data_IF_127571103204
#
_entry.id   IF_127571103204
#
_cell.length_a   1.000
_cell.length_b   1.000
_cell.length_c   1.000
_cell.angle_alpha   90.00
_cell.angle_beta   90.00
_cell.angle_gamma   90.00
#
_symmetry.space_group_name_H-M   'P 1'
#
loop_
_entity.id
_entity.type
_entity.pdbx_description
1 polymer ?
#
# COMPACT_ATOMS: atom_id res chain seq x y z
N UNK A 1 5.83 -5.65 25.47
CA UNK A 1 7.02 -5.27 25.94
C UNK A 1 7.33 -4.37 24.39
N UNK A 2 8.01 -3.04 24.42
CA UNK A 2 8.34 -2.27 22.93
C UNK A 2 9.31 -3.14 22.50
N UNK A 3 9.18 -3.35 21.13
CA UNK A 3 10.13 -3.70 20.22
C UNK A 3 10.76 -3.01 19.01
N UNK A 4 12.52 -3.31 18.77
CA UNK A 4 12.84 -2.58 17.38
C UNK A 4 12.53 -3.20 16.52
N UNK A 5 12.17 -3.28 15.37
CA UNK A 5 12.08 -3.65 13.58
C UNK A 5 13.65 -3.99 13.60
N UNK A 6 14.54 -2.83 14.16
CA UNK A 6 16.13 -3.09 14.09
C UNK A 6 16.20 -4.66 14.49
N UNK A 7 15.68 -5.34 15.43
CA UNK A 7 16.49 -6.26 16.39
C UNK A 7 15.74 -7.05 15.80
N UNK A 8 14.39 -7.03 15.46
CA UNK A 8 13.93 -8.38 14.37
C UNK A 8 14.35 -8.46 13.50
N UNK A 9 14.90 -7.65 12.41
CA UNK A 9 15.51 -7.54 10.87
C UNK A 9 16.75 -8.53 11.20
N UNK A 10 17.80 -8.16 12.25
CA UNK A 10 18.93 -8.69 13.01
C UNK A 10 18.79 -9.75 13.41
N UNK A 11 17.93 -10.59 13.43
CA UNK A 11 17.98 -11.53 14.15
C UNK A 11 16.96 -12.28 13.08
N UNK A 12 16.62 -12.06 11.88
CA UNK A 12 15.98 -12.43 10.53
C UNK A 12 17.18 -12.64 9.75
N UNK A 13 17.92 -12.14 9.34
CA UNK A 13 19.35 -11.85 8.84
C UNK A 13 20.27 -13.22 9.16
N UNK A 14 20.25 -12.81 10.38
CA UNK A 14 21.11 -14.17 10.50
C UNK A 14 20.57 -15.44 10.68
N UNK A 15 19.05 -15.72 10.79
CA UNK A 15 18.48 -17.13 10.88
C UNK A 15 18.61 -17.07 9.06
N UNK A 16 18.17 -16.28 8.02
CA UNK A 16 18.13 -16.22 6.81
C UNK A 16 19.45 -16.72 6.33
N UNK A 17 20.72 -16.35 6.41
CA UNK A 17 22.14 -16.57 6.28
C UNK A 17 22.15 -17.73 6.48
N UNK A 18 21.88 -18.15 8.13
CA UNK A 18 21.94 -20.33 8.43
C UNK A 18 21.28 -20.80 7.31
N UNK A 19 20.18 -20.48 6.95
CA UNK A 19 19.21 -21.38 6.18
C UNK A 19 20.03 -21.82 4.82
N UNK A 20 20.41 -20.12 4.28
CA UNK A 20 21.23 -20.11 2.90
C UNK A 20 22.05 -21.10 2.72
N UNK A 21 23.19 -20.88 3.87
CA UNK A 21 24.64 -21.66 4.27
C UNK A 21 23.79 -23.16 4.30
N UNK A 22 23.10 -23.93 5.04
CA UNK A 22 22.64 -25.00 5.17
C UNK A 22 22.02 -25.70 4.07
N UNK A 23 21.57 -25.12 2.98
CA UNK A 23 20.70 -25.29 2.08
C UNK A 23 21.82 -25.70 1.21
N UNK A 24 22.73 -24.62 0.74
CA UNK A 24 24.03 -24.84 0.00
C UNK A 24 25.08 -25.70 0.12
N UNK A 25 25.16 -26.17 1.66
CA UNK A 25 26.03 -26.81 2.02
C UNK A 25 25.34 -28.91 1.24
N UNK A 26 24.15 -28.64 1.88
CA UNK A 26 23.09 -29.76 1.33
C UNK A 26 23.53 -29.90 -0.04
N UNK A 27 22.99 -28.78 -0.72
CA UNK A 27 23.09 -29.04 -2.35
C UNK A 27 24.37 -29.55 -2.74
N UNK A 28 25.77 -28.82 -2.57
CA UNK A 28 26.89 -29.28 -2.62
C UNK A 28 27.73 -30.54 -2.04
N UNK A 29 26.76 -31.09 -1.10
CA UNK A 29 27.23 -32.44 -0.48
C UNK A 29 26.19 -34.04 -1.43
N UNK A 30 25.00 -33.15 -1.77
CA UNK A 30 24.34 -33.82 -2.72
C UNK A 30 25.43 -34.15 -3.79
N UNK A 31 25.35 -32.94 -4.66
CA UNK A 31 26.60 -33.28 -5.67
C UNK A 31 27.84 -33.77 -5.66
N UNK A 32 28.58 -34.32 -4.64
CA UNK A 32 29.92 -34.45 -4.47
C UNK A 32 29.21 -36.25 -4.50
N UNK A 33 27.97 -36.50 -3.80
CA UNK A 33 27.56 -38.09 -3.60
C UNK A 33 27.39 -38.38 -5.10
N UNK A 34 26.93 -37.44 -6.08
CA UNK A 34 26.01 -37.62 -7.09
C UNK A 34 27.34 -38.33 -7.86
N UNK A 35 28.46 -36.79 -8.29
CA UNK A 35 29.81 -36.95 -8.72
C UNK A 35 30.47 -38.36 -8.35
N UNK A 36 30.54 -38.96 -7.35
CA UNK A 36 31.35 -39.87 -6.82
C UNK A 36 30.91 -40.83 -7.09
N UNK A 37 29.50 -41.36 -6.98
CA UNK A 37 28.98 -42.49 -7.83
C UNK A 37 28.63 -43.28 -9.37
N UNK A 38 28.65 -41.37 -10.21
CA UNK A 38 28.98 -42.05 -11.18
C UNK A 38 29.97 -41.48 -11.73
N UNK A 39 31.55 -41.24 -11.25
CA UNK A 39 32.76 -41.28 -11.35
C UNK A 39 33.04 -39.97 -12.45
N UNK A 40 32.18 -38.68 -12.35
CA UNK A 40 32.18 -37.67 -12.82
C UNK A 40 33.33 -36.55 -12.43
N UNK A 41 34.34 -36.84 -11.84
CA UNK A 41 35.08 -35.75 -10.90
C UNK A 41 36.04 -35.07 -11.85
N UNK A 42 36.61 -35.49 -12.88
CA UNK A 42 36.76 -34.54 -14.20
C UNK A 42 35.91 -33.48 -15.22
N UNK A 43 34.74 -34.02 -15.01
CA UNK A 43 33.53 -33.71 -15.99
C UNK A 43 32.48 -32.02 -15.07
N UNK A 44 32.32 -32.26 -13.56
CA UNK A 44 31.67 -31.94 -13.14
C UNK A 44 32.17 -31.02 -12.03
N UNK A 45 31.81 -29.91 -11.15
CA UNK A 45 32.42 -29.10 -10.37
C UNK A 45 31.01 -29.30 -9.44
N UNK A 46 31.26 -29.74 -8.06
CA UNK A 46 30.34 -30.01 -6.80
C UNK A 46 29.45 -28.70 -6.51
N UNK A 47 30.46 -27.86 -6.76
CA UNK A 47 30.09 -26.05 -6.26
C UNK A 47 28.50 -25.66 -6.55
N UNK A 48 27.99 -24.89 -5.77
CA UNK A 48 26.82 -24.78 -6.26
C UNK A 48 26.83 -23.09 -6.12
N UNK A 49 26.49 -22.46 -7.25
CA UNK A 49 26.48 -20.86 -7.37
C UNK A 49 25.16 -20.71 -6.32
N UNK A 50 25.29 -19.11 -6.02
CA UNK A 50 24.38 -18.43 -4.97
C UNK A 50 23.10 -18.26 -5.12
N UNK A 51 23.37 -17.95 -6.68
CA UNK A 51 22.25 -17.39 -7.74
C UNK A 51 21.14 -18.72 -7.95
N UNK A 52 21.45 -19.79 -7.62
CA UNK A 52 20.84 -21.25 -7.90
C UNK A 52 20.40 -21.94 -6.60
N UNK A 53 20.87 -21.29 -5.79
CA UNK A 53 20.11 -21.48 -4.05
C UNK A 53 18.10 -20.94 -4.07
N UNK A 54 17.93 -21.82 -3.88
CA UNK A 54 16.45 -21.50 -4.39
C UNK A 54 15.30 -20.72 -2.80
N UNK A 55 16.41 -20.71 -1.37
CA UNK A 55 16.46 -19.79 -0.67
C UNK A 55 16.91 -18.46 -0.98
N UNK A 56 16.37 -17.44 -0.56
CA UNK A 56 17.33 -15.88 -0.56
C UNK A 56 17.56 -15.49 0.88
N UNK A 57 18.54 -14.93 1.36
CA UNK A 57 19.21 -14.17 2.03
C UNK A 57 18.28 -12.79 2.21
N UNK A 58 18.37 -12.32 3.73
CA UNK A 58 17.32 -11.56 4.20
C UNK A 58 17.57 -10.27 3.15
N UNK A 59 17.20 -9.16 2.98
CA UNK A 59 17.38 -8.26 1.92
C UNK A 59 16.26 -6.89 2.82
N UNK A 60 17.36 -5.93 3.52
CA UNK A 60 16.44 -4.75 4.61
C UNK A 60 15.10 -4.38 3.39
N UNK A 61 15.30 -3.77 2.38
CA UNK A 61 14.63 -3.00 1.18
C UNK A 61 13.30 -4.04 0.97
N UNK A 62 13.82 -5.20 0.83
CA UNK A 62 12.27 -6.27 0.51
C UNK A 62 11.38 -6.42 1.77
N UNK A 63 12.49 -6.75 2.37
CA UNK A 63 11.61 -7.30 3.79
C UNK A 63 10.83 -6.31 4.62
N UNK A 64 11.00 -4.90 4.58
CA UNK A 64 10.36 -3.84 4.88
C UNK A 64 9.61 -3.50 4.24
N UNK A 65 9.54 -3.34 2.89
CA UNK A 65 8.13 -3.53 2.05
C UNK A 65 7.08 -4.24 2.03
N UNK A 66 7.95 -5.99 2.68
CA UNK A 66 7.02 -6.60 2.83
C UNK A 66 6.18 -6.79 4.54
N UNK A 67 6.95 -6.17 5.30
CA UNK A 67 6.44 -5.55 6.28
C UNK A 67 5.30 -4.08 6.06
N UNK A 68 5.11 -3.39 5.10
CA UNK A 68 4.35 -2.55 4.74
C UNK A 68 3.18 -3.34 4.12
N UNK A 69 3.43 -4.18 3.15
CA UNK A 69 2.47 -5.02 2.55
C UNK A 69 1.38 -5.74 3.77
N UNK A 70 1.81 -6.42 4.32
CA UNK A 70 1.73 -6.93 5.54
C UNK A 70 0.76 -5.86 6.47
N UNK A 71 1.14 -4.93 6.99
CA UNK A 71 0.15 -4.33 7.44
C UNK A 71 -0.87 -3.72 6.78
N UNK A 72 -0.74 -3.11 5.09
CA UNK A 72 -1.66 -2.84 4.76
C UNK A 72 -2.86 -4.29 4.53
N UNK A 73 -2.71 -5.29 4.36
CA UNK A 73 -3.02 -6.37 4.98
C UNK A 73 -3.87 -6.48 5.96
N UNK A 74 -3.47 -6.11 7.31
CA UNK A 74 -3.77 -5.85 8.27
C UNK A 74 -5.03 -4.97 8.22
N UNK A 75 -5.09 -3.95 7.53
CA UNK A 75 -5.91 -2.89 7.43
C UNK A 75 -7.10 -3.15 6.42
N UNK A 76 -6.82 -3.83 5.60
CA UNK A 76 -7.91 -4.03 4.74
C UNK A 76 -8.38 -5.44 5.33
N UNK A 77 -8.19 -6.20 6.58
CA UNK A 77 -8.04 -7.48 6.98
C UNK A 77 -8.00 -8.63 6.46
N UNK A 78 -7.38 -8.52 5.85
CA UNK A 78 -6.56 -9.69 4.86
C UNK A 78 -6.18 -11.05 5.59
N UNK A 79 -5.41 -10.35 7.17
CA UNK A 79 -4.54 -10.68 7.98
C UNK A 79 -5.44 -10.20 9.31
N UNK A 80 -4.85 -10.87 10.69
CA UNK A 80 -5.04 -10.34 11.90
C UNK A 80 -3.80 -10.50 12.23
N UNK A 81 -3.60 -9.96 13.85
CA UNK A 81 -2.28 -9.76 14.46
C UNK A 81 -2.83 -11.14 15.84
N UNK A 82 -4.56 -11.33 15.52
CA UNK A 82 -5.19 -12.28 16.72
C UNK A 82 -5.06 -13.64 16.22
N UNK A 83 -4.96 -14.32 15.04
CA UNK A 83 -4.91 -15.04 13.94
C UNK A 83 -3.94 -15.83 13.68
N UNK A 84 -3.63 -16.72 13.29
CA UNK A 84 -2.30 -17.22 11.98
C UNK A 84 -3.18 -17.23 11.18
N UNK A 85 -2.20 -16.84 9.64
CA UNK A 85 -2.00 -16.94 8.64
C UNK A 85 -3.05 -15.79 7.85
N UNK A 86 -3.93 -16.43 6.02
CA UNK A 86 -4.94 -15.59 5.97
C UNK A 86 -6.12 -15.52 6.51
N UNK A 87 -6.80 -14.36 6.87
CA UNK A 87 -7.97 -14.19 7.52
C UNK A 87 -9.16 -14.10 6.78
N UNK A 88 -9.14 -13.24 5.32
CA UNK A 88 -10.51 -13.50 4.85
C UNK A 88 -9.63 -13.14 3.71
N UNK A 89 -10.22 -13.85 2.67
CA UNK A 89 -10.15 -13.63 1.31
C UNK A 89 -11.45 -14.09 0.35
N UNK A 90 -12.22 -13.32 0.93
CA UNK A 90 -14.02 -13.38 0.50
C UNK A 90 -14.53 -14.44 1.41
N UNK A 91 -16.09 -14.35 1.15
CA UNK A 91 -17.47 -14.76 2.05
C UNK A 91 -18.08 -13.63 2.98
N UNK A 92 -18.19 -13.87 4.13
CA UNK A 92 -18.59 -12.96 5.05
C UNK A 92 -17.59 -12.16 5.53
N UNK A 93 -17.99 -11.03 5.99
CA UNK A 93 -16.80 -10.62 6.98
C UNK A 93 -17.19 -10.11 8.08
N UNK A 94 -16.15 -11.07 8.81
CA UNK A 94 -16.55 -10.63 10.38
C UNK A 94 -15.63 -9.90 11.01
N UNK A 95 -15.77 -8.51 11.43
CA UNK A 95 -14.79 -8.01 12.52
C UNK A 95 -14.40 -8.49 13.34
N UNK A 96 -15.91 -9.03 14.75
CA UNK A 96 -15.24 -9.92 15.38
C UNK A 96 -13.72 -10.57 15.52
N UNK A 97 -13.47 -11.51 14.51
CA UNK A 97 -11.93 -11.46 14.42
C UNK A 97 -10.78 -10.58 14.41
N UNK A 98 -10.97 -9.42 14.44
CA UNK A 98 -9.92 -7.89 14.54
C UNK A 98 -9.97 -7.10 15.71
N UNK A 99 -9.52 -7.78 17.11
CA UNK A 99 -9.22 -7.15 18.12
C UNK A 99 -8.07 -6.68 18.53
N UNK A 100 -6.81 -6.65 18.56
CA UNK A 100 -5.75 -6.33 18.50
C UNK A 100 -6.09 -4.79 17.44
N UNK A 101 -6.06 -4.95 16.41
CA UNK A 101 -6.06 -4.62 15.55
C UNK A 101 -7.26 -4.05 14.25
N UNK A 102 -8.04 -3.26 14.11
CA UNK A 102 -9.37 -3.46 13.52
C UNK A 102 -8.85 -2.82 11.84
N UNK A 103 -9.29 -3.77 11.09
CA UNK A 103 -9.15 -3.37 9.75
C UNK A 103 -10.47 -1.76 9.54
N UNK A 104 -9.80 -1.08 8.45
CA UNK A 104 -11.07 -0.24 7.90
C UNK A 104 -12.20 -0.97 7.71
N UNK A 105 -13.54 -0.33 8.17
CA UNK A 105 -14.84 -0.64 8.06
C UNK A 105 -15.50 -0.34 6.98
N UNK A 106 -15.22 0.62 5.80
CA UNK A 106 -15.79 0.69 4.69
C UNK A 106 -14.85 0.09 3.29
N UNK A 107 -13.96 -0.54 3.89
CA UNK A 107 -12.76 -1.04 3.22
C UNK A 107 -12.24 0.28 1.86
N UNK A 108 -11.93 1.19 2.17
CA UNK A 108 -11.39 2.39 1.74
C UNK A 108 -10.30 3.03 2.69
N UNK A 109 -8.96 3.34 1.91
CA UNK A 109 -7.74 3.57 2.60
C UNK A 109 -7.62 4.91 1.95
N UNK A 110 -7.59 5.93 2.23
CA UNK A 110 -7.28 7.42 1.43
C UNK A 110 -5.15 7.52 1.22
N UNK A 111 -5.13 7.90 0.43
CA UNK A 111 -3.38 7.69 -0.48
C UNK A 111 -3.53 9.63 -0.63
N UNK A 112 -3.22 10.01 0.86
CA UNK A 112 -3.42 11.73 0.91
C UNK A 112 -1.61 12.05 0.64
N UNK A 113 -1.37 13.04 0.13
CA UNK A 113 -0.03 13.56 -0.22
C UNK A 113 0.35 14.84 1.40
N UNK A 114 -0.75 15.13 2.17
CA UNK A 114 -0.37 15.81 3.03
C UNK A 114 -1.28 15.07 4.03
N UNK A 115 -1.14 15.38 5.60
CA UNK A 115 -2.33 14.73 6.74
C UNK A 115 -3.64 16.10 6.78
N UNK A 116 -4.75 16.19 6.03
CA UNK A 116 -5.64 16.40 6.17
C UNK A 116 -6.36 17.03 7.70
N UNK A 117 -6.24 15.95 8.31
CA UNK A 117 -7.17 15.27 9.48
C UNK A 117 -6.25 14.50 10.41
N UNK A 118 -5.93 14.45 11.40
CA UNK A 118 -4.97 14.05 12.34
C UNK A 118 -5.58 12.82 12.86
N UNK A 119 -7.27 12.47 13.05
CA UNK A 119 -8.06 11.66 13.72
C UNK A 119 -8.34 11.04 12.16
N UNK A 120 -8.19 10.93 11.06
CA UNK A 120 -9.19 10.40 9.80
C UNK A 120 -8.44 8.94 10.17
N UNK A 121 -9.14 8.37 10.39
CA UNK A 121 -8.24 6.52 10.45
C UNK A 121 -8.59 6.04 8.96
N UNK A 122 -8.98 7.22 8.15
CA UNK A 122 -9.02 6.00 6.57
C UNK A 122 -7.54 6.43 5.89
N UNK A 123 -6.66 7.61 6.44
CA UNK A 123 -5.38 7.98 6.39
C UNK A 123 -4.66 6.76 6.53
N UNK A 124 -4.01 6.29 5.21
CA UNK A 124 -2.95 5.18 5.41
C UNK A 124 -2.35 5.58 5.84
N UNK A 125 -1.53 6.69 6.70
CA UNK A 125 -0.22 7.08 7.27
C UNK A 125 -0.55 6.91 8.76
N UNK A 126 -1.60 7.55 9.04
CA UNK A 126 -2.57 7.38 10.19
C UNK A 126 -2.16 5.98 10.98
N UNK A 127 -3.22 5.64 9.77
CA UNK A 127 -3.08 3.91 9.92
C UNK A 127 -2.35 2.61 10.39
N UNK A 128 -1.17 3.28 9.45
CA UNK A 128 0.35 2.47 9.45
C UNK A 128 0.79 2.78 10.66
N UNK A 129 1.33 4.10 11.22
CA UNK A 129 1.72 4.52 12.41
C UNK A 129 1.01 3.74 13.46
N UNK A 130 -0.23 4.01 13.37
CA UNK A 130 -1.32 2.81 14.45
C UNK A 130 -0.44 1.46 14.44
N UNK A 131 -0.96 1.20 13.10
CA UNK A 131 -0.12 -0.28 12.76
C UNK A 131 1.25 -0.69 14.03
N UNK A 132 2.06 0.31 13.27
CA UNK A 132 3.21 0.04 14.04
C UNK A 132 3.65 0.23 15.77
N UNK A 133 2.74 1.36 15.97
CA UNK A 133 2.45 1.10 17.65
C UNK A 133 1.92 0.56 18.18
N UNK A 134 0.59 -0.17 17.50
CA UNK A 134 -0.07 -2.07 18.11
C UNK A 134 0.96 -2.77 18.18
N UNK A 135 1.98 -2.95 17.18
CA UNK A 135 2.57 -4.18 17.25
C UNK A 135 3.90 -4.18 17.92
N UNK A 136 4.55 -3.11 17.67
CA UNK A 136 6.25 -2.99 18.77
C UNK A 136 6.13 -2.09 19.73
N UNK A 137 4.93 -1.39 20.01
CA UNK A 137 4.87 -1.17 21.03
C UNK A 137 5.22 1.12 21.24
N UNK A 138 4.66 1.61 21.44
CA UNK A 138 4.43 3.18 21.89
C UNK A 138 5.31 3.90 21.91
N UNK A 139 6.25 2.97 22.75
CA UNK A 139 7.91 3.43 23.08
C UNK A 139 8.95 3.45 22.25
N UNK A 140 8.83 2.77 21.72
CA UNK A 140 9.99 2.72 20.05
C UNK A 140 9.46 2.88 18.45
N UNK A 141 8.62 3.78 18.95
CA UNK A 141 7.70 4.02 17.33
C UNK A 141 8.34 5.10 16.81
N UNK A 142 9.19 6.17 17.16
CA UNK A 142 9.73 6.76 16.22
C UNK A 142 10.52 6.43 15.69
N UNK A 143 11.30 5.71 16.63
CA UNK A 143 13.07 4.66 15.95
C UNK A 143 12.38 3.43 15.17
N UNK A 144 11.21 2.75 15.44
CA UNK A 144 10.73 2.17 14.21
C UNK A 144 10.01 2.53 12.95
N UNK A 145 9.85 3.58 13.26
CA UNK A 145 9.14 4.93 11.52
C UNK A 145 10.62 5.12 10.98
N UNK A 146 11.38 5.44 11.82
CA UNK A 146 12.99 6.05 11.30
C UNK A 146 13.46 5.29 10.40
N UNK A 147 13.54 3.71 11.32
CA UNK A 147 13.92 2.48 10.55
C UNK A 147 13.41 2.11 9.18
N UNK A 148 12.39 2.08 9.20
CA UNK A 148 11.17 1.70 8.18
C UNK A 148 11.71 3.00 6.91
N UNK A 149 11.70 4.45 7.33
CA UNK A 149 11.81 4.87 6.09
C UNK A 149 13.01 5.20 5.71
N UNK A 150 14.44 5.16 5.92
CA UNK A 150 15.17 4.69 5.99
C UNK A 150 15.67 3.83 4.62
N UNK A 151 15.04 3.20 3.88
CA UNK A 151 14.88 2.20 2.96
C UNK A 151 14.03 2.78 2.12
N UNK A 152 13.04 3.56 2.27
CA UNK A 152 11.69 3.78 1.41
C UNK A 152 12.91 5.47 0.82
N UNK A 153 12.09 5.65 -0.66
CA UNK A 153 12.48 6.29 -1.54
C UNK A 153 12.56 7.74 -1.23
N UNK A 154 13.24 9.16 -1.04
CA UNK A 154 13.11 10.40 -0.98
C UNK A 154 13.84 11.07 0.13
N UNK A 155 13.26 12.12 0.14
CA UNK A 155 14.20 12.60 1.57
C UNK A 155 13.63 13.26 2.74
N UNK A 156 13.34 13.86 3.57
CA UNK A 156 12.61 14.38 4.43
C UNK A 156 12.09 13.39 5.89
N UNK A 157 11.36 13.94 6.81
CA UNK A 157 10.89 13.04 7.52
C UNK A 157 10.29 11.60 7.53
N UNK A 158 10.61 11.19 9.15
CA UNK A 158 10.09 9.30 8.37
C UNK A 158 8.61 9.45 8.34
N UNK A 159 7.55 10.17 8.68
CA UNK A 159 6.19 9.91 8.21
C UNK A 159 6.05 10.58 6.65
N UNK A 160 6.87 11.54 6.19
CA UNK A 160 6.73 12.41 4.93
C UNK A 160 7.28 11.14 4.14
N UNK A 161 8.52 10.57 4.23
CA UNK A 161 8.88 9.40 3.39
C UNK A 161 7.84 7.87 2.99
N UNK A 162 7.53 7.66 4.54
CA UNK A 162 6.57 6.84 3.99
C UNK A 162 5.12 7.02 3.65
N UNK A 163 4.71 8.26 3.87
CA UNK A 163 3.23 9.15 2.90
C UNK A 163 3.61 9.02 1.40
N UNK A 164 5.24 9.58 1.06
CA UNK A 164 5.78 9.80 -0.51
C UNK A 164 5.29 8.39 -1.19
N UNK A 165 6.09 7.26 0.08
CA UNK A 165 5.89 5.88 -0.82
C UNK A 165 4.40 5.32 -0.74
N UNK A 166 3.47 5.19 0.39
CA UNK A 166 2.29 5.30 -0.44
C UNK A 166 1.35 5.93 -1.38
N UNK A 167 1.66 7.28 -1.44
CA UNK A 167 1.27 7.79 -2.60
C UNK A 167 1.82 7.85 -3.98
N UNK A 168 3.08 7.54 -4.29
CA UNK A 168 3.82 7.17 -5.39
C UNK A 168 4.38 5.83 -5.54
N UNK A 169 4.39 4.71 -4.70
CA UNK A 169 5.73 3.49 -5.28
C UNK A 169 4.73 2.50 -4.65
N UNK A 170 3.74 2.32 -3.70
CA UNK A 170 3.52 1.55 -2.96
C UNK A 170 2.56 0.44 -3.94
N UNK A 171 1.62 1.44 -5.16
CA UNK A 171 0.94 0.32 -5.73
C UNK A 171 2.24 -0.32 -6.92
N UNK A 172 2.86 0.95 -7.38
CA UNK A 172 3.52 0.08 -8.25
C UNK A 172 4.42 -1.45 -7.92
N UNK A 173 4.31 -1.00 -6.75
CA UNK A 173 5.53 -2.37 -6.30
C UNK A 173 4.58 -3.75 -5.78
N UNK A 174 3.06 -3.16 -5.44
CA UNK A 174 2.25 -4.13 -5.38
C UNK A 174 1.72 -4.58 -6.75
N UNK A 175 1.24 -3.88 -7.86
CA UNK A 175 1.61 -4.57 -9.02
C UNK A 175 2.80 -5.34 -9.58
N UNK A 176 4.13 -5.71 -9.03
CA UNK A 176 4.72 -6.25 -9.93
C UNK A 176 4.68 -7.88 -8.61
N UNK A 177 4.36 -7.46 -7.49
CA UNK A 177 3.98 -8.65 -6.83
C UNK A 177 3.13 -9.46 -7.50
N UNK A 178 2.41 -8.93 -7.55
CA UNK A 178 0.82 -9.24 -8.43
C UNK A 178 1.18 -10.17 -10.05
N UNK A 179 2.37 -9.52 -10.43
CA UNK A 179 2.32 -10.01 -11.92
C UNK A 179 1.25 -9.42 -12.90
N UNK A 180 0.76 -8.00 -12.28
CA UNK A 180 -0.32 -6.88 -12.68
C UNK A 180 -1.92 -7.37 -13.09
N UNK A 181 -2.28 -8.16 -11.87
CA UNK A 181 -3.32 -8.79 -11.19
C UNK A 181 -3.40 -8.39 -9.89
N UNK A 182 -3.61 -7.09 -9.63
CA UNK A 182 -3.53 -6.87 -7.83
C UNK A 182 -4.46 -7.09 -6.95
N UNK A 183 -4.63 -7.62 -5.68
CA UNK A 183 -5.55 -7.44 -5.20
C UNK A 183 -5.80 -6.53 -4.25
N UNK A 184 -4.84 -5.79 -4.10
CA UNK A 184 -5.88 -4.10 -3.49
C UNK A 184 -5.67 -3.52 -4.93
N UNK A 185 -6.91 -2.37 -5.04
CA UNK A 185 -7.11 -1.58 -6.44
C UNK A 185 -6.97 -0.48 -5.90
N UNK A 186 -6.49 0.84 -6.68
CA UNK A 186 -5.95 1.88 -6.49
C UNK A 186 -7.31 3.26 -7.22
N UNK A 187 -7.87 3.20 -6.57
CA UNK A 187 -8.71 4.75 -7.10
C UNK A 187 -7.45 6.04 -7.09
N UNK A 188 -7.53 6.28 -8.71
CA UNK A 188 -6.82 7.67 -9.14
C UNK A 188 -7.33 8.78 -10.10
N UNK A 189 -6.96 9.85 -9.45
CA UNK A 189 -7.98 10.95 -9.79
C UNK A 189 -6.73 11.38 -10.92
N UNK A 190 -6.00 11.23 -10.73
CA UNK A 190 -4.74 11.66 -11.69
C UNK A 190 -3.32 12.19 -11.23
N UNK A 191 -3.02 13.06 -12.39
CA UNK A 191 -0.90 13.88 -11.92
C UNK A 191 -1.34 14.85 -10.75
N UNK A 192 -2.26 15.27 -10.71
CA UNK A 192 -2.22 16.21 -9.51
C UNK A 192 -2.92 15.68 -8.49
N UNK A 193 -3.04 14.34 -8.01
CA UNK A 193 -2.99 13.29 -6.86
C UNK A 193 -4.41 14.27 -6.34
N UNK A 194 -5.34 14.52 -6.79
CA UNK A 194 -6.93 15.00 -6.46
C UNK A 194 -7.40 14.40 -5.15
N UNK A 195 -7.54 13.26 -5.62
CA UNK A 195 -7.76 12.09 -5.02
C UNK A 195 -7.26 10.73 -5.20
N UNK A 196 -6.79 9.89 -4.31
CA UNK A 196 -6.30 8.40 -4.38
C UNK A 196 -6.96 7.97 -3.15
N UNK A 197 -7.38 6.51 -3.39
CA UNK A 197 -7.97 5.49 -2.43
C UNK A 197 -7.19 4.36 -2.98
N UNK A 198 -7.23 2.89 -1.59
CA UNK A 198 -7.04 1.73 -1.99
C UNK A 198 -8.11 1.10 -1.29
N UNK A 199 -8.66 0.07 -2.32
CA UNK A 199 -9.54 -0.84 -1.38
C UNK A 199 -9.07 -2.26 -1.88
N UNK A 200 -9.62 -3.51 -0.96
CA UNK A 200 -9.24 -4.78 -1.56
C UNK A 200 -10.69 -5.54 -1.78
N UNK A 201 -10.08 -5.62 -3.20
CA UNK A 201 -11.34 -6.39 -4.18
C UNK A 201 -11.98 -7.16 -3.38
N UNK A 202 -11.52 -8.31 -2.78
CA UNK A 202 -11.78 -9.22 -2.12
C UNK A 202 -13.20 -9.08 -0.81
N UNK A 203 -13.22 -7.55 -0.29
CA UNK A 203 -14.24 -7.20 0.02
C UNK A 203 -14.83 -5.65 -0.99
N UNK A 204 -15.01 -6.18 -1.44
CA UNK A 204 -15.80 -5.12 -2.65
C UNK A 204 -17.35 -5.36 -2.47
N UNK A 205 -18.15 -4.24 -2.10
CA UNK A 205 -19.76 -4.24 -2.44
C UNK A 205 -20.33 -3.36 -3.53
N UNK A 206 -21.57 -3.34 -4.39
CA UNK A 206 -21.47 -2.64 -5.39
C UNK A 206 -22.15 -0.83 -4.51
N UNK A 207 -22.34 -1.01 -3.47
CA UNK A 207 -22.17 0.49 -2.58
C UNK A 207 -20.95 0.80 -2.77
N UNK A 208 -19.36 0.33 -2.53
CA UNK A 208 -18.35 1.12 -2.70
C UNK A 208 -17.98 2.57 -2.90
N UNK A 209 -18.65 2.52 -4.08
CA UNK A 209 -18.06 3.49 -4.98
C UNK A 209 -19.26 4.73 -4.85
N UNK A 210 -20.67 4.27 -4.16
CA UNK A 210 -21.21 5.16 -2.96
C UNK A 210 -20.75 6.01 -1.98
N UNK A 211 -20.01 5.08 -1.15
CA UNK A 211 -18.95 5.62 0.38
C UNK A 211 -18.21 6.18 -0.41
N UNK A 212 -17.24 5.79 -1.66
CA UNK A 212 -15.97 6.27 -1.78
C UNK A 212 -16.39 8.07 -1.96
N UNK A 213 -17.80 8.39 -2.55
CA UNK A 213 -18.32 9.55 -3.11
C UNK A 213 -18.75 9.96 -1.79
N UNK A 214 -19.76 10.17 -1.07
CA UNK A 214 -20.15 10.37 -0.04
C UNK A 214 -19.07 10.84 1.43
N UNK A 215 -18.85 9.81 1.59
CA UNK A 215 -18.25 9.73 3.19
C UNK A 215 -16.70 10.30 3.07
N UNK A 216 -15.88 9.91 1.89
CA UNK A 216 -14.89 10.48 1.53
C UNK A 216 -13.77 11.29 0.18
N UNK A 217 -14.53 11.54 -0.73
CA UNK A 217 -14.72 12.09 -1.63
C UNK A 217 -14.89 13.67 -0.94
N UNK A 218 -16.21 13.59 -0.88
CA UNK A 218 -17.07 15.07 0.22
C UNK A 218 -16.11 15.33 1.78
N UNK A 219 -15.47 14.55 2.29
CA UNK A 219 -14.70 14.92 3.12
C UNK A 219 -13.25 15.88 2.80
N UNK A 220 -12.71 15.20 1.94
CA UNK A 220 -11.27 15.41 1.38
C UNK A 220 -11.56 16.84 0.53
N UNK A 221 -12.53 17.08 -0.24
CA UNK A 221 -13.08 18.65 -0.89
C UNK A 221 -13.43 19.47 0.28
N UNK A 222 -14.02 19.03 1.21
CA UNK A 222 -14.05 20.26 2.56
C UNK A 222 -12.83 20.51 3.19
N UNK A 223 -11.95 19.61 3.12
CA UNK A 223 -10.32 19.60 4.03
C UNK A 223 -9.03 20.23 3.12
N UNK A 224 -9.80 20.43 1.74
CA UNK A 224 -8.89 21.13 0.21
C UNK A 224 -9.55 22.79 1.01
N UNK A 225 -10.70 23.06 0.56
CA UNK A 225 -11.63 24.27 0.78
C UNK A 225 -10.95 25.27 1.99
N UNK A 226 -10.89 24.19 3.37
CA UNK A 226 -10.37 24.76 4.81
C UNK A 226 -8.98 24.95 5.02
N UNK A 227 -8.52 23.95 3.85
CA UNK A 227 -6.40 24.22 3.67
C UNK A 227 -6.59 25.91 3.04
N UNK A 228 -7.29 25.72 1.82
CA UNK A 228 -6.89 27.09 0.86
C UNK A 228 -7.13 28.43 1.95
N UNK A 229 -7.97 28.24 2.81
CA UNK A 229 -8.71 29.21 3.65
C UNK A 229 -7.93 30.06 4.24
N UNK A 230 -7.70 28.87 5.46
CA UNK A 230 -6.02 28.97 6.15
C UNK A 230 -5.12 29.71 5.61
N UNK A 231 -4.85 28.89 4.41
CA UNK A 231 -3.52 29.56 3.56
C UNK A 231 -3.62 30.27 3.09
N UNK A 232 -4.79 31.62 2.93
CA UNK A 232 -5.27 32.84 2.04
C UNK A 232 -5.11 33.63 3.65
N UNK A 233 -5.76 33.15 4.64
CA UNK A 233 -5.41 33.85 6.12
C UNK A 233 -3.92 34.07 6.49
N UNK A 234 -3.14 32.78 6.47
CA UNK A 234 -1.49 32.87 6.55
C UNK A 234 -1.09 33.58 5.62
N UNK A 235 -1.36 33.90 4.21
CA UNK A 235 -0.82 34.86 3.25
C UNK A 235 -1.15 36.21 3.64
N UNK A 236 -2.29 36.77 4.26
CA UNK A 236 -2.22 38.15 4.61
C UNK A 236 -1.91 38.47 6.00
N UNK A 237 -1.65 37.41 6.92
CA UNK A 237 -0.77 37.92 8.17
C UNK A 237 0.55 37.96 8.05
N UNK A 238 1.03 37.41 6.71
CA UNK A 238 2.43 37.55 6.47
C UNK A 238 3.66 38.57 6.38
N UNK A 239 4.51 38.81 7.42
CA UNK A 239 5.35 40.36 7.22
C UNK A 239 6.56 40.08 5.83
N UNK A 240 6.56 38.82 5.08
CA UNK A 240 7.69 38.68 3.81
C UNK A 240 7.30 37.49 2.93
N UNK A 241 7.94 37.96 1.90
CA UNK A 241 7.87 37.98 0.28
C UNK A 241 7.60 36.13 0.32
N UNK A 242 8.38 35.43 0.70
CA UNK A 242 8.87 34.42 0.80
C UNK A 242 8.21 33.89 1.03
N UNK A 243 7.17 34.04 2.64
CA UNK A 243 6.05 33.48 2.65
C UNK A 243 5.13 33.31 1.91
N UNK A 244 4.51 34.76 1.73
CA UNK A 244 3.46 34.76 0.72
C UNK A 244 3.56 34.19 -0.23
N UNK A 245 4.57 34.02 -1.16
CA UNK A 245 5.23 32.82 -1.88
C UNK A 245 4.78 31.67 -1.63
N UNK A 246 5.21 31.01 -0.85
CA UNK A 246 5.14 29.82 -0.13
C UNK A 246 3.52 29.10 -0.19
N UNK A 247 2.98 30.12 0.60
CA UNK A 247 1.09 30.11 0.77
C UNK A 247 0.47 29.88 -0.25
N UNK A 248 0.85 30.62 -1.54
CA UNK A 248 0.26 30.62 -2.82
C UNK A 248 0.72 29.60 -4.08
N UNK A 249 2.04 28.94 -3.81
CA UNK A 249 2.34 27.83 -4.56
C UNK A 249 1.59 26.88 -3.97
N UNK A 250 1.35 26.62 -2.46
CA UNK A 250 0.22 25.28 -1.68
C UNK A 250 -1.08 25.83 -2.46
N UNK A 251 -1.39 26.89 -2.21
CA UNK A 251 -3.36 27.04 -3.06
C UNK A 251 -3.08 26.94 -4.18
N UNK A 252 -2.10 27.22 -5.43
CA UNK A 252 -1.91 27.01 -6.48
C UNK A 252 -2.20 25.25 -6.41
N UNK A 253 -1.46 24.46 -5.88
CA UNK A 253 -1.20 23.18 -6.15
C UNK A 253 -2.74 22.33 -5.73
N UNK A 254 -3.50 23.30 -3.96
CA UNK A 254 -4.70 21.89 -3.61
C UNK A 254 -5.70 22.96 -4.88
N UNK A 255 -6.25 23.91 -5.74
CA UNK A 255 -7.00 24.14 -6.17
C UNK A 255 -6.55 23.29 -7.46
N UNK A 256 -5.75 23.04 -8.03
CA UNK A 256 -4.80 22.08 -8.77
C UNK A 256 -6.25 20.67 -8.56
N UNK A 257 -5.59 20.18 -7.38
CA UNK A 257 -5.72 19.12 -6.65
C UNK A 257 -7.10 19.09 -6.54
N UNK A 258 -8.25 20.35 -6.67
CA UNK A 258 -9.64 20.09 -6.41
C UNK A 258 -10.26 20.25 -7.75
N UNK A 259 -9.64 21.09 -8.99
CA UNK A 259 -10.27 20.78 -9.97
C UNK A 259 -10.27 19.32 -10.59
N UNK A 260 -9.23 18.72 -10.32
CA UNK A 260 -9.26 17.21 -10.73
C UNK A 260 -10.12 16.50 -10.12
N UNK A 261 -10.36 16.32 -8.84
CA UNK A 261 -11.35 15.74 -7.82
C UNK A 261 -12.61 16.24 -8.27
N UNK A 262 -12.77 16.92 -8.51
CA UNK A 262 -13.96 17.55 -9.13
C UNK A 262 -14.72 16.60 -10.45
N UNK A 263 -13.85 16.22 -11.30
CA UNK A 263 -14.18 16.07 -12.34
C UNK A 263 -13.77 14.45 -12.03
N UNK A 264 -13.49 13.82 -11.32
CA UNK A 264 -13.15 12.58 -10.90
C UNK A 264 -14.33 12.04 -9.86
N UNK A 265 -14.70 13.06 -9.17
CA UNK A 265 -16.35 12.68 -7.94
C UNK A 265 -17.47 12.94 -9.10
N UNK A 266 -17.63 13.21 -10.72
CA UNK A 266 -18.63 12.99 -11.46
C UNK A 266 -18.46 11.77 -12.11
N UNK A 267 -17.45 11.08 -12.30
CA UNK A 267 -17.03 9.78 -13.00
C UNK A 267 -17.84 8.82 -11.70
N UNK A 268 -16.84 8.92 -10.38
CA UNK A 268 -17.65 8.22 -9.46
C UNK A 268 -19.16 8.30 -9.47
N UNK A 269 -19.90 9.44 -9.30
CA UNK A 269 -20.79 9.91 -9.06
C UNK A 269 -21.78 8.64 -9.93
N UNK A 270 -21.13 8.73 -11.53
CA UNK A 270 -21.81 7.99 -12.15
C UNK A 270 -22.27 6.83 -12.56
N UNK A 271 -20.57 5.83 -12.23
CA UNK A 271 -20.42 4.32 -11.47
C UNK A 271 -21.31 4.11 -10.62
N UNK A 272 -21.31 4.95 -9.12
CA UNK A 272 -22.06 4.28 -8.11
C UNK A 272 -23.38 4.34 -7.98
N UNK A 273 -24.50 5.48 -9.23
CA UNK A 273 -25.29 5.00 -9.96
C UNK A 273 -25.92 3.44 -10.27
N UNK A 274 -24.70 2.91 -11.07
CA UNK A 274 -24.92 2.07 -11.26
C UNK A 274 -25.06 0.45 -10.83
N UNK A 275 -24.37 0.43 -9.65
CA UNK A 275 -24.38 -0.57 -8.77
C UNK A 275 -23.44 -1.91 -9.00
N UNK A 276 -22.21 -1.47 -9.62
CA UNK A 276 -21.34 -2.70 -10.57
C UNK A 276 -21.45 -3.89 -9.28
N UNK A 277 -21.65 -5.15 -9.54
CA UNK A 277 -21.45 -5.70 -8.96
C UNK A 277 -20.49 -6.81 -9.66
N UNK A 278 -19.48 -7.31 -8.84
CA UNK A 278 -17.74 -7.98 -9.58
C UNK A 278 -18.38 -9.59 -8.75
N UNK A 279 -17.89 -10.13 -9.83
CA UNK A 279 -17.54 -12.02 -9.78
C UNK A 279 -16.43 -12.63 -9.42
N UNK A 280 -15.44 -12.57 -8.66
CA UNK A 280 -14.29 -13.05 -8.05
C UNK A 280 -13.99 -14.14 -9.56
N UNK A 281 -14.94 -15.02 -9.58
CA UNK A 281 -14.48 -16.28 -10.80
C UNK A 281 -13.98 -15.34 -12.47
N UNK A 282 -14.65 -14.12 -12.74
CA UNK A 282 -14.42 -13.64 -14.02
C UNK A 282 -12.57 -13.02 -13.93
N UNK A 283 -12.13 -13.24 -12.49
CA UNK A 283 -10.37 -12.90 -12.48
C UNK A 283 -10.55 -11.31 -12.18
N UNK A 284 -8.94 -10.95 -12.36
CA UNK A 284 -9.18 -9.56 -12.25
C UNK A 284 -8.87 -8.84 -13.22
N UNK A 285 -8.71 -9.37 -14.34
CA UNK A 285 -8.77 -8.32 -15.64
C UNK A 285 -10.21 -7.79 -15.97
N UNK A 286 -11.17 -8.38 -15.98
CA UNK A 286 -12.26 -8.32 -16.56
C UNK A 286 -13.14 -7.49 -15.27
N UNK A 287 -12.81 -7.96 -14.13
CA UNK A 287 -13.43 -7.47 -13.03
C UNK A 287 -13.20 -5.72 -12.99
N UNK A 288 -11.45 -5.06 -13.23
CA UNK A 288 -11.02 -4.21 -13.31
C UNK A 288 -11.60 -3.43 -14.41
N UNK A 289 -11.54 -3.82 -15.48
CA UNK A 289 -12.34 -2.89 -16.90
C UNK A 289 -13.70 -2.96 -16.58
N UNK A 290 -14.41 -3.79 -16.18
CA UNK A 290 -15.86 -3.92 -15.63
C UNK A 290 -16.05 -2.98 -14.60
N UNK A 291 -15.59 -2.66 -13.52
CA UNK A 291 -15.74 -1.62 -12.75
C UNK A 291 -15.54 -0.05 -12.97
N UNK A 292 -14.94 0.31 -14.39
CA UNK A 292 -14.55 1.74 -14.77
C UNK A 292 -15.64 1.62 -16.15
N UNK A 293 -16.75 1.08 -16.51
CA UNK A 293 -17.58 1.05 -17.43
C UNK A 293 -19.13 1.59 -17.23
N UNK A 294 -19.58 1.88 -17.79
CA UNK A 294 -21.48 1.85 -17.94
C UNK A 294 -21.50 0.62 -18.40
N UNK A 295 -22.20 -0.05 -17.53
CA UNK A 295 -22.77 -1.50 -18.14
C UNK A 295 -24.38 -1.19 -19.29
N UNK A 296 -24.30 -0.15 -19.60
CA UNK A 296 -25.52 0.28 -20.10
C UNK A 296 -24.97 0.61 -21.80
N UNK A 297 -24.38 1.94 -21.55
CA UNK A 297 -23.61 2.31 -22.74
C UNK A 297 -22.22 1.52 -22.81
N UNK A 298 -21.83 1.10 -22.27
CA UNK A 298 -20.20 0.50 -22.45
C UNK A 298 -18.54 1.44 -22.37
N UNK A 299 -19.16 3.09 -22.25
CA UNK A 299 -18.31 4.18 -22.12
C UNK A 299 -17.28 3.70 -20.67
N UNK A 300 -16.34 3.92 -20.90
CA UNK A 300 -15.23 3.65 -19.94
C UNK A 300 -15.03 5.17 -19.42
N UNK A 301 -14.68 5.11 -17.92
CA UNK A 301 -14.81 6.64 -17.06
C UNK A 301 -13.24 7.10 -16.41
N UNK A 302 -12.43 5.54 -16.97
CA UNK A 302 -11.07 5.65 -15.80
C UNK A 302 -10.91 5.96 -14.75
N UNK A 303 -11.14 5.66 -13.60
CA UNK A 303 -10.90 5.46 -12.06
C UNK A 303 -10.35 4.79 -11.30
N UNK A 304 -9.72 4.00 -11.83
CA UNK A 304 -8.54 2.96 -11.46
C UNK A 304 -7.04 3.48 -11.90
N UNK A 305 -6.12 3.02 -11.35
CA UNK A 305 -4.78 3.68 -11.51
C UNK A 305 -4.48 2.48 -12.52
N UNK A 306 -3.93 2.88 -13.84
CA UNK A 306 -3.30 2.00 -15.11
C UNK A 306 -1.99 1.02 -14.50
N UNK A 307 -2.06 -0.27 -14.85
CA UNK A 307 -0.80 -0.92 -15.06
C UNK A 307 -1.16 -2.48 -14.91
N UNK A 308 -2.30 -2.80 -14.62
CA UNK A 308 -3.33 -4.32 -14.54
C UNK A 308 -3.08 -4.29 -16.19
N UNK A 309 -2.84 -5.58 -15.96
CA UNK A 309 -2.94 -6.25 -17.91
C UNK A 309 -4.25 -5.84 -18.42
N UNK A 310 -4.10 -5.53 -19.45
CA UNK A 310 -5.47 -5.17 -20.22
C UNK A 310 -6.35 -6.76 -20.99
N UNK A 311 -7.17 -7.13 -20.95
CA UNK A 311 -7.66 -8.34 -21.35
C UNK A 311 -7.20 -8.76 -23.08
#
# INVERSE_FOLDING_TARGET
MATLIKDKFDAWEKEAQARFDQLKSNEEELNKIFIDLYGLQDELDYHVKDDEISVSPADKGRDIKSLISYAVGCMFGRYSLDEEGLVFAGGEFDLSRYKKFKPDADNILLLTDDEYSQDDESDIVIKFVKFIATVYGQETLEENLDYIADVLPGSGKSRDKIRKYFVSKFYTDHLKTYKKRPIYWQFDSGKANGAKALMYLHRYDADLLGHLRTDYITKLKQAYHSRIELRESQKLAASNAAEITRYEKEMTKINKQLKELNVFDEKIGHLALKKIELDLDDGVIVNYDKLQRDPDTGEKYVILSKGVKEP
#
